data_IF_941725813685
#
_entry.id   IF_941725813685
#
_cell.length_a   1.000
_cell.length_b   1.000
_cell.length_c   1.000
_cell.angle_alpha   90.00
_cell.angle_beta   90.00
_cell.angle_gamma   90.00
#
_symmetry.space_group_name_H-M   'P 1'
#
loop_
_entity.id
_entity.type
_entity.pdbx_description
1 polymer ?
#
# COMPACT_ATOMS: atom_id res chain seq x y z
N UNK A 1 -12.56 9.03 -6.56
CA UNK A 1 -12.60 8.80 -5.02
C UNK A 1 -11.65 9.08 -4.23
N UNK A 2 -11.46 9.11 -2.81
CA UNK A 2 -10.56 9.85 -2.45
C UNK A 2 -9.26 8.78 -1.78
N UNK A 3 -7.96 8.06 -1.93
CA UNK A 3 -7.19 7.13 -1.25
C UNK A 3 -7.52 6.85 0.04
N UNK A 4 -8.09 7.74 0.64
CA UNK A 4 -8.44 6.91 2.33
C UNK A 4 -9.79 6.13 2.01
N UNK A 5 -10.89 6.46 1.01
CA UNK A 5 -11.86 5.25 0.41
C UNK A 5 -11.33 4.19 -0.16
N UNK A 6 -10.40 4.44 -0.72
CA UNK A 6 -9.83 3.50 -1.81
C UNK A 6 -9.32 2.65 -0.92
N UNK A 7 -8.39 2.82 0.25
CA UNK A 7 -8.24 2.38 0.91
C UNK A 7 -8.83 0.82 1.84
N UNK A 8 -10.10 2.24 2.58
CA UNK A 8 -10.83 1.16 3.34
C UNK A 8 -11.53 0.55 2.21
N UNK A 9 -11.73 0.48 1.27
CA UNK A 9 -12.67 -0.26 0.39
C UNK A 9 -11.53 -1.54 -0.09
N UNK A 10 -10.66 -1.41 -0.16
CA UNK A 10 -9.56 -2.46 -0.55
C UNK A 10 -9.12 -3.29 0.94
N UNK A 11 -8.96 -3.02 2.30
CA UNK A 11 -8.83 -3.23 3.10
C UNK A 11 -10.17 -4.53 3.43
N UNK A 12 -10.78 -3.84 3.17
CA UNK A 12 -12.88 -4.80 3.94
C UNK A 12 -12.67 -6.09 2.68
N UNK A 13 -12.03 -5.67 1.32
CA UNK A 13 -12.57 -6.61 0.34
C UNK A 13 -11.28 -7.98 0.19
N UNK A 14 -10.43 -7.25 0.84
CA UNK A 14 -9.48 -8.62 0.95
C UNK A 14 -9.30 -9.15 2.33
N UNK A 15 -10.02 -8.83 3.35
CA UNK A 15 -10.08 -9.66 4.62
C UNK A 15 -11.40 -10.36 4.35
N UNK A 16 -12.49 -9.56 3.62
CA UNK A 16 -13.59 -10.51 3.30
C UNK A 16 -13.25 -11.70 2.47
N UNK A 17 -12.30 -11.44 1.41
CA UNK A 17 -11.78 -12.45 0.59
C UNK A 17 -11.12 -13.96 0.97
N UNK A 18 -9.92 -13.40 2.23
CA UNK A 18 -9.47 -13.89 3.43
C UNK A 18 -10.35 -14.75 3.87
N UNK A 19 -10.94 -14.28 4.29
CA UNK A 19 -12.43 -15.08 4.86
C UNK A 19 -12.29 -15.13 6.48
N UNK A 20 -11.46 -13.32 6.97
CA UNK A 20 -11.20 -12.84 8.77
C UNK A 20 -12.30 -11.87 8.56
N UNK A 21 -12.30 -11.69 9.75
CA UNK A 21 -13.17 -10.83 10.64
C UNK A 21 -12.14 -9.27 11.23
N UNK A 22 -13.13 -8.21 11.33
CA UNK A 22 -12.32 -6.98 11.97
C UNK A 22 -11.60 -8.28 12.96
N UNK A 23 -11.86 -8.66 13.94
CA UNK A 23 -11.21 -8.84 15.28
C UNK A 23 -10.28 -9.93 15.12
N UNK A 24 -9.70 -10.66 13.71
CA UNK A 24 -9.17 -11.46 12.95
C UNK A 24 -7.52 -10.42 12.96
N UNK A 25 -7.38 -8.93 12.88
CA UNK A 25 -6.76 -8.41 12.39
C UNK A 25 -6.07 -7.54 13.72
N UNK A 26 -6.54 -8.04 15.02
CA UNK A 26 -6.31 -7.41 16.49
C UNK A 26 -4.73 -7.36 16.21
N UNK A 27 -4.11 -8.37 16.69
CA UNK A 27 -2.54 -7.87 16.45
C UNK A 27 -1.75 -6.91 15.71
N UNK A 28 -2.60 -6.65 14.26
CA UNK A 28 -1.67 -4.98 13.42
C UNK A 28 -2.63 -4.02 14.45
N UNK A 29 -3.77 -3.87 14.92
CA UNK A 29 -4.57 -2.86 15.24
C UNK A 29 -6.03 -3.16 16.24
N UNK A 30 -5.81 -2.67 17.11
CA UNK A 30 -7.31 -3.24 17.95
C UNK A 30 -8.48 -3.19 16.99
N UNK A 31 -9.70 -3.68 16.98
CA UNK A 31 -10.57 -3.72 16.16
C UNK A 31 -11.42 -2.73 15.71
N UNK A 32 -11.41 -1.44 17.02
CA UNK A 32 -12.12 -0.13 17.04
C UNK A 32 -11.14 1.03 16.01
N UNK A 33 -9.46 0.58 15.64
CA UNK A 33 -9.17 0.92 14.77
C UNK A 33 -9.01 0.40 13.43
N UNK A 34 -9.01 -0.89 13.30
CA UNK A 34 -9.53 -1.02 11.69
C UNK A 34 -10.77 -1.15 11.53
N UNK A 35 -12.21 -1.04 12.20
CA UNK A 35 -13.22 -0.60 12.12
C UNK A 35 -12.95 0.90 11.31
N UNK A 36 -12.06 1.65 12.07
CA UNK A 36 -12.08 2.95 11.53
C UNK A 36 -11.67 3.15 10.12
N UNK A 37 -10.45 2.31 10.06
CA UNK A 37 -10.01 1.97 8.97
C UNK A 37 -11.21 1.73 7.82
N UNK A 38 -11.72 0.97 7.78
CA UNK A 38 -12.85 0.30 6.79
C UNK A 38 -14.15 1.75 6.58
N UNK A 39 -13.94 2.47 7.46
CA UNK A 39 -15.17 3.27 7.14
C UNK A 39 -14.63 4.55 6.94
N UNK A 40 -13.21 4.47 6.32
CA UNK A 40 -12.54 5.82 6.10
C UNK A 40 -12.38 6.75 6.97
N UNK A 41 -12.53 6.98 7.96
CA UNK A 41 -12.70 7.96 8.85
C UNK A 41 -11.11 7.97 8.89
N UNK A 42 -10.14 7.35 9.43
CA UNK A 42 -8.80 7.66 9.76
C UNK A 42 -8.40 6.41 8.49
N UNK A 43 -7.05 7.11 8.69
CA UNK A 43 -5.55 7.23 7.52
C UNK A 43 -4.82 5.39 8.07
N UNK A 44 -4.09 4.73 7.20
CA UNK A 44 -2.97 3.92 7.87
C UNK A 44 -1.83 4.48 7.87
N UNK A 45 -0.86 4.31 8.89
CA UNK A 45 0.89 4.93 8.74
C UNK A 45 1.11 3.64 7.23
N UNK A 46 2.55 3.69 7.42
CA UNK A 46 3.35 3.00 6.11
C UNK A 46 3.25 1.68 7.20
N UNK A 47 4.26 1.88 7.87
CA UNK A 47 4.48 0.62 9.32
C UNK A 47 2.86 -0.29 9.05
N UNK A 48 1.75 0.14 9.58
CA UNK A 48 0.64 -0.42 9.88
C UNK A 48 0.00 -0.89 8.45
N UNK A 49 0.16 -0.30 7.58
CA UNK A 49 0.21 -1.10 6.32
C UNK A 49 0.57 -1.92 5.64
N UNK A 50 2.11 -2.08 6.11
CA UNK A 50 3.09 -3.36 5.99
C UNK A 50 2.47 -4.50 6.99
N UNK A 51 1.84 -4.28 8.03
CA UNK A 51 1.42 -5.31 8.60
C UNK A 51 0.34 -5.81 8.43
N UNK A 52 -0.90 -5.05 8.25
CA UNK A 52 -1.77 -5.72 7.56
C UNK A 52 -1.73 -6.44 6.06
N UNK A 53 -1.02 -6.30 5.19
CA UNK A 53 -0.29 -6.54 3.98
C UNK A 53 -0.22 -8.21 4.35
N UNK A 54 0.71 -8.06 5.43
CA UNK A 54 1.15 -9.32 6.12
C UNK A 54 0.39 -10.06 6.46
N UNK A 55 -0.37 -9.92 7.50
CA UNK A 55 -1.73 -10.67 7.72
C UNK A 55 -2.95 -10.69 6.86
N UNK A 56 -2.68 -10.43 5.97
CA UNK A 56 -3.03 -10.70 4.89
C UNK A 56 -2.56 -11.62 3.64
N UNK A 57 -1.52 -11.87 3.79
CA UNK A 57 -0.41 -13.07 2.91
C UNK A 57 0.05 -12.46 1.90
N UNK A 58 0.21 -10.91 1.79
CA UNK A 58 0.86 -9.73 0.80
C UNK A 58 1.68 -9.25 1.01
N UNK A 59 2.46 -8.41 0.67
CA UNK A 59 3.35 -7.56 0.63
C UNK A 59 3.31 -6.24 0.68
N UNK A 60 3.83 -5.24 0.82
CA UNK A 60 3.14 -3.98 1.20
C UNK A 60 2.83 -3.47 -0.06
N UNK A 61 3.65 -3.56 -0.91
CA UNK A 61 3.42 -3.05 -2.47
C UNK A 61 2.56 -3.35 -2.95
N UNK A 62 1.98 -4.88 -2.94
CA UNK A 62 1.46 -6.12 -3.91
C UNK A 62 -0.72 -5.14 -2.82
N UNK A 63 -0.49 -4.48 -1.73
CA UNK A 63 -2.01 -4.05 -1.05
C UNK A 63 -1.62 -2.72 -1.65
N UNK A 64 -0.55 -1.86 -1.78
CA UNK A 64 -1.01 -0.46 -2.39
C UNK A 64 -1.31 -0.20 -3.57
N UNK A 65 -0.64 -1.41 -4.62
CA UNK A 65 -1.35 -1.36 -5.92
C UNK A 65 -2.20 -1.73 -6.00
N UNK A 66 -3.40 -2.60 -5.11
CA UNK A 66 -4.68 -2.28 -4.98
C UNK A 66 -5.00 -1.23 -4.79
N UNK A 67 -4.71 -0.82 -3.97
CA UNK A 67 -5.39 0.55 -3.66
C UNK A 67 -5.41 1.86 -4.48
N UNK A 68 -4.30 1.60 -5.10
CA UNK A 68 -3.95 3.07 -6.36
C UNK A 68 -5.16 2.45 -7.28
N UNK A 69 -4.90 0.71 -7.51
CA UNK A 69 -6.12 0.53 -8.30
C UNK A 69 -7.63 0.79 -8.14
N UNK A 70 -7.94 0.53 -7.43
CA UNK A 70 -8.91 1.62 -7.02
C UNK A 70 -9.35 3.02 -6.91
N UNK A 71 -8.55 3.69 -6.69
CA UNK A 71 -8.54 5.21 -6.33
C UNK A 71 -8.24 5.67 -7.56
N UNK A 72 -8.04 4.74 -8.76
CA UNK A 72 -7.41 5.31 -9.81
C UNK A 72 -8.67 4.58 -11.32
N UNK A 73 -9.59 4.06 -10.57
CA UNK A 73 -10.63 3.06 -11.35
C UNK A 73 -9.72 2.23 -11.89
N UNK A 74 -8.30 1.68 -12.26
CA UNK A 74 -7.93 0.93 -13.21
C UNK A 74 -7.76 -0.45 -12.24
N UNK A 75 -7.31 -1.36 -13.49
CA UNK A 75 -6.65 -2.85 -12.74
C UNK A 75 -5.29 -2.26 -12.50
N UNK A 76 -4.46 -3.58 -11.52
CA UNK A 76 -3.91 -3.78 -10.88
C UNK A 76 -2.51 -3.70 -12.15
N UNK A 77 -3.20 -4.85 -13.08
CA UNK A 77 -1.89 -4.24 -14.47
C UNK A 77 -1.70 -3.28 -14.81
N UNK A 78 -2.67 -2.05 -14.95
CA UNK A 78 -2.49 -0.83 -15.46
C UNK A 78 -1.76 -0.34 -14.30
N UNK A 79 -2.10 -0.03 -13.10
CA UNK A 79 -1.07 0.37 -12.29
C UNK A 79 0.97 0.27 -12.39
N UNK A 80 0.57 -1.20 -12.46
CA UNK A 80 2.15 -1.94 -12.65
C UNK A 80 3.03 -1.32 -13.92
N UNK A 81 1.88 -1.62 -14.87
CA UNK A 81 2.37 -0.92 -15.95
C UNK A 81 3.12 0.65 -15.78
N UNK A 82 1.87 1.25 -15.23
CA UNK A 82 2.71 2.99 -15.38
C UNK A 82 3.52 3.14 -14.26
N UNK A 83 3.53 2.83 -13.21
CA UNK A 83 4.87 2.53 -12.50
C UNK A 83 5.82 1.99 -13.08
N UNK A 84 5.57 1.18 -13.90
CA UNK A 84 7.27 0.44 -14.39
C UNK A 84 7.46 1.81 -15.31
N UNK A 85 6.94 2.42 -16.15
CA UNK A 85 6.97 2.95 -16.99
C UNK A 85 7.59 4.71 -17.04
N UNK A 86 7.37 5.11 -15.12
CA UNK A 86 7.50 5.89 -14.54
C UNK A 86 9.21 5.88 -14.04
N UNK A 87 9.53 4.79 -13.21
CA UNK A 87 10.34 4.56 -12.68
C UNK A 87 11.55 4.34 -14.53
N UNK A 88 10.66 4.10 -15.00
CA UNK A 88 11.80 3.99 -16.70
C UNK A 88 12.28 5.38 -16.79
N UNK A 89 11.44 6.06 -16.88
CA UNK A 89 11.89 7.39 -17.45
C UNK A 89 12.62 8.06 -16.08
N UNK A 90 12.78 7.79 -15.23
CA UNK A 90 13.04 8.12 -13.84
C UNK A 90 14.65 7.70 -13.69
N UNK A 91 14.99 6.77 -14.64
CA UNK A 91 16.13 6.20 -14.95
C UNK A 91 16.52 5.86 -13.27
N UNK A 92 15.97 4.51 -12.47
CA UNK A 92 16.28 4.50 -11.29
C UNK A 92 15.80 3.18 -10.89
N UNK A 93 15.25 2.21 -12.74
CA UNK A 93 15.03 1.05 -12.25
C UNK A 93 15.59 0.12 -12.15
N UNK A 94 16.86 0.20 -12.11
CA UNK A 94 17.75 -1.63 -12.08
C UNK A 94 18.38 -0.47 -10.96
N UNK A 95 18.70 0.76 -10.16
CA UNK A 95 19.13 0.98 -9.16
C UNK A 95 18.84 0.78 -7.54
N UNK A 96 19.57 0.14 -6.90
CA UNK A 96 19.58 0.18 -5.40
C UNK A 96 19.45 1.13 -4.37
N UNK A 97 18.32 1.28 -3.67
CA UNK A 97 18.00 2.74 -3.17
C UNK A 97 18.71 2.18 -1.74
N UNK A 98 19.21 3.92 -1.00
CA UNK A 98 20.06 3.07 0.57
C UNK A 98 18.60 3.15 1.57
N UNK A 99 18.56 1.95 2.25
CA UNK A 99 17.09 2.07 3.43
C UNK A 99 17.71 3.32 4.32
N UNK A 100 19.34 3.55 4.87
CA UNK A 100 18.94 4.52 5.50
C UNK A 100 19.25 5.89 4.98
N UNK A 101 18.66 7.03 5.44
CA UNK A 101 18.55 8.45 5.04
C UNK A 101 19.62 9.20 5.27
N UNK A 102 20.64 8.47 6.59
CA UNK A 102 21.85 8.95 6.51
C UNK A 102 22.84 8.50 5.60
N UNK A 103 22.51 7.73 4.55
CA UNK A 103 23.73 7.36 3.28
C UNK A 103 23.26 7.85 1.93
N UNK A 104 22.14 8.95 1.72
CA UNK A 104 21.89 9.32 0.92
C UNK A 104 22.62 10.24 0.44
N UNK A 105 23.35 10.59 -0.43
CA UNK A 105 24.41 11.31 -1.23
C UNK A 105 23.93 12.00 -2.42
N UNK A 106 23.86 12.97 -2.81
CA UNK A 106 23.61 14.54 -3.74
C UNK A 106 24.43 13.78 -5.39
N UNK A 107 23.56 12.99 -5.85
CA UNK A 107 24.15 12.68 -7.50
C UNK A 107 24.91 14.10 -7.72
N UNK A 108 26.09 13.40 -8.57
CA UNK A 108 26.88 14.20 -9.57
C UNK A 108 26.45 14.76 -10.39
N UNK A 109 26.48 15.96 -11.06
CA UNK A 109 26.32 15.85 -12.22
C UNK A 109 27.06 15.82 -13.25
N UNK A 110 27.44 15.46 -14.71
CA UNK A 110 27.96 15.30 -15.09
C UNK A 110 27.82 16.29 -16.87
#
# INVERSE_FOLDING_TARGET
MSLRKAYAATLQWLRVRRGLSQADLRHQADQAHISRLEAATTSATIDLSADLAQALGLTPLSLLTLVAAADEGKTARSVLNDTLIELLQLGVLAEALPADPQKITTPQRI
#
